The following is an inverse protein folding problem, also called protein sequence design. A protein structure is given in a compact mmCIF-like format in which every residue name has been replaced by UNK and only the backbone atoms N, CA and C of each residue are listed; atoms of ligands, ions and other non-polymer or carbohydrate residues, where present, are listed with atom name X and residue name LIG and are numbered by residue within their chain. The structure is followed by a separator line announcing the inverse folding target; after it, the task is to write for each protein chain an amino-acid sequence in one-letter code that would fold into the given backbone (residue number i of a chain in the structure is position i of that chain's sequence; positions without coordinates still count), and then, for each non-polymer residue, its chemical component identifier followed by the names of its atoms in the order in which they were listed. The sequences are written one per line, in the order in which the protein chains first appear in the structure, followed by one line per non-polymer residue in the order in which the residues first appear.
data_IF_086132286581
#
_entry.id   IF_086132286581
#
_cell.length_a   1.000
_cell.length_b   1.000
_cell.length_c   1.000
_cell.angle_alpha   90.00
_cell.angle_beta   90.00
_cell.angle_gamma   90.00
#
_symmetry.space_group_name_H-M   'P 1'
#
loop_
_entity.id
_entity.type
_entity.pdbx_description
1 polymer ?
#
# COMPACT_ATOMS: atom_id res chain seq x y z
N UNK A 1 -10.98 18.38 1.66
CA UNK A 1 -10.80 18.70 3.43
C UNK A 1 -10.61 18.31 4.20
N UNK A 2 -10.02 16.89 4.63
CA UNK A 2 -9.77 15.86 5.58
C UNK A 2 -9.57 16.51 6.80
N UNK A 3 -11.10 16.54 7.76
CA UNK A 3 -10.81 17.12 9.22
C UNK A 3 -9.91 15.69 10.03
N UNK A 4 -8.71 16.39 10.32
CA UNK A 4 -8.20 15.54 11.39
C UNK A 4 -8.79 15.70 12.54
N UNK A 5 -9.42 14.68 13.35
CA UNK A 5 -9.80 14.76 14.67
C UNK A 5 -8.51 15.09 15.57
N UNK A 6 -8.99 15.37 17.19
CA UNK A 6 -8.05 15.50 17.52
C UNK A 6 -7.38 14.44 18.31
N UNK A 7 -8.19 13.03 17.94
CA UNK A 7 -7.32 12.21 18.03
C UNK A 7 -6.10 11.34 16.61
N UNK A 8 -6.42 11.75 15.79
CA UNK A 8 -5.38 11.68 14.75
C UNK A 8 -4.10 12.48 14.69
N UNK A 9 -4.24 13.48 15.60
CA UNK A 9 -3.58 14.96 15.59
C UNK A 9 -2.13 14.30 17.04
N UNK A 10 -3.32 13.60 18.17
CA UNK A 10 -2.07 13.34 19.43
C UNK A 10 -1.68 12.01 19.17
N UNK A 11 -2.19 11.46 18.05
CA UNK A 11 -1.60 10.02 17.44
C UNK A 11 -0.76 10.57 16.94
N UNK A 12 -0.86 11.44 15.95
CA UNK A 12 0.43 11.86 15.37
C UNK A 12 1.54 12.49 15.93
N UNK A 13 1.41 12.71 16.99
CA UNK A 13 2.56 13.22 17.72
C UNK A 13 2.89 11.96 18.50
N UNK A 14 2.42 10.99 19.22
CA UNK A 14 2.80 10.18 19.92
C UNK A 14 2.90 8.83 18.81
N UNK A 15 2.93 8.63 17.66
CA UNK A 15 2.66 7.10 17.09
C UNK A 15 3.92 6.59 17.05
N UNK A 16 3.78 5.50 17.77
CA UNK A 16 4.44 4.47 18.07
C UNK A 16 4.62 3.67 16.23
N UNK A 17 5.36 3.81 15.66
CA UNK A 17 5.65 3.59 14.29
C UNK A 17 5.30 1.49 14.43
N UNK A 18 4.53 1.41 13.87
CA UNK A 18 4.36 0.19 13.74
C UNK A 18 5.56 -0.74 13.09
N UNK A 19 5.99 -2.07 13.33
CA UNK A 19 6.50 -2.82 12.79
C UNK A 19 6.26 -3.03 11.09
N UNK A 20 5.32 -2.87 10.96
CA UNK A 20 4.62 -2.59 9.68
C UNK A 20 4.83 -1.56 8.81
N UNK A 21 4.86 -0.55 9.49
CA UNK A 21 4.87 0.97 8.51
C UNK A 21 6.52 1.02 8.36
N UNK A 22 7.26 0.54 9.40
CA UNK A 22 8.97 0.34 9.44
C UNK A 22 9.18 -0.63 8.10
N UNK A 23 8.46 -1.46 8.08
CA UNK A 23 8.59 -2.47 7.19
C UNK A 23 8.38 -1.85 5.48
N UNK A 24 6.99 -1.05 5.46
CA UNK A 24 6.30 -0.63 4.43
C UNK A 24 7.60 0.22 3.98
N UNK A 25 8.17 1.18 4.69
CA UNK A 25 9.41 2.15 4.55
C UNK A 25 10.55 2.36 4.23
N UNK A 26 11.10 0.68 4.67
CA UNK A 26 12.19 0.18 4.06
C UNK A 26 11.90 -0.57 2.58
N UNK A 27 10.97 -0.91 2.21
CA UNK A 27 10.61 -1.79 1.20
C UNK A 27 10.25 -0.76 0.09
N UNK A 28 9.94 0.82 0.45
CA UNK A 28 9.88 2.32 -0.40
C UNK A 28 11.05 2.20 -0.73
N UNK A 29 11.68 2.29 0.01
CA UNK A 29 13.56 2.59 -0.52
C UNK A 29 14.36 1.39 -1.25
N UNK A 30 14.08 0.10 -1.22
CA UNK A 30 15.07 -0.83 -1.54
C UNK A 30 14.76 -1.57 -2.88
N UNK A 31 12.83 -1.52 -3.28
CA UNK A 31 12.67 -1.77 -3.91
C UNK A 31 12.17 -1.10 -5.43
N UNK A 32 12.72 -1.20 -6.38
CA UNK A 32 12.25 -0.56 -7.50
C UNK A 32 10.53 -0.79 -7.86
N UNK A 33 9.79 -0.30 -7.15
CA UNK A 33 8.32 -0.24 -7.75
C UNK A 33 7.64 -0.29 -8.97
N UNK A 34 8.91 0.47 -10.02
CA UNK A 34 8.32 0.74 -11.10
C UNK A 34 8.55 -0.59 -12.04
N UNK A 35 9.51 -1.38 -11.85
CA UNK A 35 9.53 -2.04 -12.30
C UNK A 35 9.16 -3.55 -12.32
N UNK A 36 9.01 -3.70 -10.93
CA UNK A 36 7.92 -4.51 -10.08
C UNK A 36 6.26 -4.49 -10.83
N UNK A 37 6.02 -3.37 -10.87
CA UNK A 37 4.18 -3.36 -11.53
C UNK A 37 4.64 -3.30 -12.82
N UNK A 38 5.61 -3.30 -13.33
CA UNK A 38 5.44 -3.61 -14.79
C UNK A 38 5.21 -5.68 -14.88
N UNK A 39 5.95 -6.03 -14.13
CA UNK A 39 5.69 -7.71 -13.99
C UNK A 39 4.63 -8.27 -13.38
N UNK A 40 4.21 -7.37 -12.32
CA UNK A 40 2.44 -7.77 -11.87
C UNK A 40 2.01 -7.76 -12.63
N UNK A 41 1.88 -6.56 -13.37
CA UNK A 41 0.45 -6.17 -14.18
C UNK A 41 0.31 -7.41 -15.24
N UNK A 42 1.83 -8.26 -15.59
CA UNK A 42 1.28 -9.39 -16.49
C UNK A 42 0.68 -10.28 -16.02
N UNK A 43 0.70 -10.64 -14.71
CA UNK A 43 -0.12 -11.61 -13.83
C UNK A 43 -1.19 -11.61 -13.06
N UNK A 44 -1.77 -10.21 -13.24
CA UNK A 44 -3.14 -9.71 -12.86
C UNK A 44 -4.03 -10.10 -12.70
N UNK A 45 -5.03 -10.19 -12.24
CA UNK A 45 -6.09 -11.17 -13.52
C UNK A 45 -7.05 -9.73 -13.53
N UNK A 46 -7.15 -10.13 -15.18
CA UNK A 46 -8.14 -9.06 -15.91
C UNK A 46 -9.29 -9.49 -15.74
N UNK A 47 -10.17 -9.40 -14.29
CA UNK A 47 -11.73 -9.20 -14.35
C UNK A 47 -12.35 -10.51 -14.52
N UNK A 48 -12.39 -11.27 -14.04
CA UNK A 48 -13.59 -12.61 -13.71
C UNK A 48 -15.14 -12.37 -12.69
N UNK A 49 -15.78 -13.63 -12.73
CA UNK A 49 -17.21 -13.78 -12.48
C UNK A 49 -16.65 -13.55 -10.99
N UNK A 50 -16.76 -12.27 -9.84
CA UNK A 50 -16.65 -12.01 -8.73
C UNK A 50 -16.03 -10.54 -8.21
N UNK A 51 -15.34 -10.15 -6.99
CA UNK A 51 -14.96 -9.12 -6.70
C UNK A 51 -14.13 -8.56 -8.18
N UNK A 52 -14.21 -7.44 -8.26
CA UNK A 52 -13.09 -6.48 -9.15
C UNK A 52 -12.05 -6.48 -8.68
N UNK A 53 -11.05 -7.15 -9.43
CA UNK A 53 -9.63 -6.73 -8.93
C UNK A 53 -9.13 -5.16 -9.07
N UNK A 54 -8.29 -4.68 -8.17
CA UNK A 54 -8.01 -3.26 -8.05
C UNK A 54 -7.77 -2.98 -9.30
N UNK A 55 -7.31 -1.87 -9.73
CA UNK A 55 -6.60 -1.68 -10.74
C UNK A 55 -5.36 -1.84 -10.64
N UNK A 56 -4.45 -2.13 -10.99
CA UNK A 56 -3.45 -2.20 -10.94
C UNK A 56 -2.13 -0.74 -11.25
N UNK A 57 -2.71 0.02 -11.46
CA UNK A 57 -2.31 1.41 -10.67
C UNK A 57 -2.98 2.49 -9.25
N UNK A 58 -3.62 1.29 -8.93
CA UNK A 58 -4.17 1.26 -7.65
C UNK A 58 -3.40 0.50 -6.37
N UNK A 59 -2.31 -0.68 -6.91
CA UNK A 59 -1.80 -1.19 -6.12
C UNK A 59 -0.86 -0.27 -5.33
N UNK A 60 -0.87 0.10 -4.18
CA UNK A 60 0.00 0.60 -3.56
C UNK A 60 1.05 -0.32 -2.64
N UNK A 61 2.29 0.59 -2.72
CA UNK A 61 3.35 -0.58 -1.71
C UNK A 61 2.81 -1.51 -0.40
N UNK A 62 1.88 -0.58 0.02
CA UNK A 62 1.04 -1.00 1.25
C UNK A 62 -0.37 -1.88 1.17
N UNK A 63 -0.69 -1.88 0.14
CA UNK A 63 -1.84 -3.22 -0.65
C UNK A 63 -1.05 -4.01 -1.01
N UNK A 64 0.09 -4.54 -1.57
CA UNK A 64 0.59 -5.34 -1.90
C UNK A 64 1.58 -6.76 -0.56
N UNK A 65 1.79 -5.69 0.00
CA UNK A 65 2.35 -6.07 1.46
C UNK A 65 1.49 -6.28 2.00
N UNK A 66 0.03 -5.97 1.91
CA UNK A 66 -1.36 -6.55 3.05
C UNK A 66 -1.63 -7.93 2.21
N UNK A 67 -1.03 -8.57 0.86
CA UNK A 67 -1.99 -9.20 0.27
C UNK A 67 -0.68 -10.63 0.33
N UNK A 68 0.33 -10.27 0.81
CA UNK A 68 1.48 -11.29 0.83
C UNK A 68 1.96 -11.14 2.45
#
# INVERSE_FOLDING_TARGET
MDQISFGDAECAVKKKQTRREISVAQMERVIPWQDLYGEIAAFYPSGGRGRTPYPTQSISSNLFLRKV
#
